data_IF_304246484397
#
_entry.id   IF_304246484397
#
_cell.length_a   1.000
_cell.length_b   1.000
_cell.length_c   1.000
_cell.angle_alpha   90.00
_cell.angle_beta   90.00
_cell.angle_gamma   90.00
#
_symmetry.space_group_name_H-M   'P 1'
#
loop_
_entity.id
_entity.type
_entity.pdbx_description
1 polymer ?
#
# COMPACT_ATOMS: atom_id res chain seq x y z
N UNK A 1 29.45 -1.88 -11.50
CA UNK A 1 28.75 -0.29 -11.78
C UNK A 1 28.06 0.62 -10.43
N UNK A 2 29.17 1.36 -10.20
CA UNK A 2 28.85 1.99 -8.66
C UNK A 2 28.24 3.46 -9.12
N UNK A 3 28.08 3.64 -10.37
CA UNK A 3 27.20 4.61 -10.70
C UNK A 3 25.74 4.61 -10.60
N UNK A 4 25.22 3.29 -10.47
CA UNK A 4 23.87 3.20 -9.85
C UNK A 4 23.59 3.17 -8.61
N UNK A 5 24.35 3.53 -7.54
CA UNK A 5 24.29 3.42 -6.30
C UNK A 5 23.88 4.65 -5.73
N UNK A 6 24.85 5.48 -6.34
CA UNK A 6 24.56 7.14 -6.52
C UNK A 6 23.44 7.82 -6.84
N UNK A 7 22.80 7.38 -8.02
CA UNK A 7 21.44 7.56 -8.64
C UNK A 7 20.21 7.20 -7.64
N UNK A 8 20.37 5.94 -7.21
CA UNK A 8 19.78 4.98 -5.99
C UNK A 8 19.30 6.62 -4.96
N UNK A 9 20.35 6.95 -4.71
CA UNK A 9 20.08 7.53 -3.35
C UNK A 9 19.58 9.28 -4.24
N UNK A 10 19.75 9.38 -4.81
CA UNK A 10 19.08 10.99 -5.72
C UNK A 10 17.72 10.60 -5.57
N UNK A 11 17.15 9.33 -5.56
CA UNK A 11 15.78 9.04 -6.63
C UNK A 11 14.56 8.06 -5.22
N UNK A 12 15.41 7.81 -4.61
CA UNK A 12 14.86 7.37 -3.11
C UNK A 12 15.22 8.92 -2.22
N UNK A 13 13.78 10.14 -2.10
CA UNK A 13 13.80 10.83 -1.70
C UNK A 13 14.71 10.46 0.05
N UNK A 14 15.37 11.28 0.05
CA UNK A 14 16.55 12.09 1.44
C UNK A 14 15.69 11.67 2.53
N UNK A 15 16.66 10.79 3.38
CA UNK A 15 16.00 9.95 5.06
C UNK A 15 15.56 11.00 5.81
N UNK A 16 14.11 11.70 5.31
CA UNK A 16 13.57 12.68 5.77
C UNK A 16 13.43 11.93 7.07
N UNK A 17 12.63 10.79 7.17
CA UNK A 17 11.82 9.85 8.16
C UNK A 17 12.89 9.55 9.53
N UNK A 18 14.19 10.34 9.42
CA UNK A 18 15.38 9.54 9.86
C UNK A 18 15.72 11.33 10.63
N UNK A 19 15.03 12.46 10.50
CA UNK A 19 15.26 13.87 10.67
C UNK A 19 13.84 14.53 11.23
N UNK A 20 14.19 14.65 12.50
CA UNK A 20 13.06 16.18 12.84
C UNK A 20 13.44 16.99 12.90
N UNK A 21 13.01 18.15 11.96
CA UNK A 21 13.03 20.00 12.65
C UNK A 21 14.32 19.79 12.21
N UNK A 22 14.73 19.52 10.58
CA UNK A 22 15.77 19.98 9.71
C UNK A 22 17.46 20.34 10.86
N UNK A 23 17.55 19.59 11.66
CA UNK A 23 18.54 20.07 13.15
C UNK A 23 19.19 18.80 13.73
N UNK A 24 18.84 17.84 13.87
CA UNK A 24 19.50 16.25 14.51
C UNK A 24 18.22 14.94 13.58
N UNK A 25 19.53 14.08 13.83
CA UNK A 25 19.11 12.74 13.45
C UNK A 25 18.27 12.17 14.77
N UNK A 26 16.93 11.03 14.29
CA UNK A 26 15.97 11.32 15.24
C UNK A 26 16.36 9.48 15.83
N UNK A 27 17.77 9.52 16.79
CA UNK A 27 18.34 8.06 17.28
C UNK A 27 17.35 7.51 18.03
N UNK A 28 16.12 8.23 18.40
CA UNK A 28 15.43 7.26 19.42
C UNK A 28 14.22 6.19 18.64
N UNK A 29 14.13 7.01 16.94
CA UNK A 29 13.57 5.93 16.64
C UNK A 29 14.72 4.72 16.15
N UNK A 30 16.14 4.61 16.35
CA UNK A 30 16.94 3.40 16.18
C UNK A 30 16.38 2.62 17.26
N UNK A 31 16.29 3.11 18.31
CA UNK A 31 16.13 2.46 19.81
C UNK A 31 14.87 1.83 19.74
N UNK A 32 13.92 2.59 19.63
CA UNK A 32 12.31 1.92 19.24
C UNK A 32 12.37 0.94 18.45
N UNK A 33 13.12 1.43 17.57
CA UNK A 33 13.11 -0.20 16.17
C UNK A 33 13.97 -1.11 16.59
N UNK A 34 15.03 -0.88 17.23
CA UNK A 34 15.40 -2.52 18.26
C UNK A 34 14.71 -2.72 19.05
N UNK A 35 14.02 -2.19 19.73
CA UNK A 35 13.09 -2.75 20.76
C UNK A 35 11.83 -3.82 19.93
N UNK A 36 11.19 -3.27 19.00
CA UNK A 36 10.46 -3.77 18.15
C UNK A 36 10.55 -5.04 17.64
N UNK A 37 11.72 -5.26 17.65
CA UNK A 37 12.49 -6.24 16.79
C UNK A 37 13.52 -7.33 17.65
N UNK A 38 13.61 -7.20 18.87
CA UNK A 38 15.14 -7.39 18.85
C UNK A 38 15.14 -8.90 19.07
N UNK A 39 13.82 -9.67 19.17
CA UNK A 39 13.90 -11.20 18.97
C UNK A 39 14.03 -11.65 17.52
N UNK A 40 14.45 -10.91 17.02
CA UNK A 40 14.74 -11.44 15.79
C UNK A 40 15.75 -11.03 15.04
N UNK A 41 16.69 -9.97 15.64
CA UNK A 41 17.98 -9.23 15.44
C UNK A 41 18.92 -10.00 16.46
N UNK A 42 20.22 -10.41 15.72
CA UNK A 42 21.03 -10.77 16.27
C UNK A 42 22.25 -9.35 16.85
N UNK A 43 21.88 -8.02 16.88
CA UNK A 43 22.42 -7.10 17.18
C UNK A 43 21.69 -6.49 18.65
N UNK A 44 22.03 -5.91 19.71
CA UNK A 44 21.73 -5.67 20.70
C UNK A 44 21.78 -4.43 21.38
N UNK A 45 21.67 -4.17 22.65
CA UNK A 45 21.76 -2.57 22.88
C UNK A 45 22.95 -1.89 22.83
N UNK A 46 24.54 -2.70 22.58
CA UNK A 46 25.91 -2.12 22.28
C UNK A 46 26.23 -1.73 20.86
N UNK A 47 25.42 -2.30 19.62
CA UNK A 47 25.51 -1.80 18.64
C UNK A 47 24.68 -0.51 18.19
N UNK A 48 23.32 -0.39 19.09
CA UNK A 48 22.51 0.27 18.53
C UNK A 48 23.16 1.93 19.36
N UNK A 49 24.20 1.78 20.46
CA UNK A 49 24.85 2.40 21.18
C UNK A 49 25.27 3.60 20.74
N UNK A 50 26.14 2.41 19.80
CA UNK A 50 27.37 3.08 19.25
C UNK A 50 26.85 3.61 17.90
N UNK A 51 25.75 3.07 17.08
CA UNK A 51 25.08 4.08 15.93
C UNK A 51 24.49 4.85 16.40
N UNK A 52 23.97 5.00 17.31
CA UNK A 52 23.30 6.26 18.08
C UNK A 52 24.21 7.36 18.13
N UNK A 53 24.93 6.83 19.45
CA UNK A 53 26.14 7.77 19.46
C UNK A 53 26.74 8.48 18.13
N UNK A 54 27.18 7.63 17.29
CA UNK A 54 28.16 8.29 15.94
C UNK A 54 26.48 9.11 14.90
N UNK A 55 25.49 8.26 15.03
CA UNK A 55 24.47 10.05 14.33
C UNK A 55 24.40 10.96 15.20
N UNK A 56 24.31 10.85 16.24
CA UNK A 56 23.96 11.97 17.26
C UNK A 56 25.06 13.39 16.97
N UNK A 57 26.07 12.73 16.08
CA UNK A 57 27.27 13.99 16.24
C UNK A 57 27.08 14.63 14.64
N UNK A 58 26.29 14.24 14.23
CA UNK A 58 25.96 14.63 12.98
C UNK A 58 25.15 15.54 12.85
N UNK A 59 25.64 16.80 12.53
CA UNK A 59 24.17 17.98 12.21
C UNK A 59 23.84 17.46 10.62
N UNK A 60 22.40 17.48 10.60
CA UNK A 60 21.94 17.10 8.95
C UNK A 60 21.51 18.81 8.43
N UNK A 61 22.71 18.78 7.35
CA UNK A 61 21.93 19.63 6.44
C UNK A 61 20.27 19.42 5.20
N UNK A 62 19.89 20.34 5.21
CA UNK A 62 18.60 20.28 4.28
C UNK A 62 19.22 20.06 2.79
N UNK A 63 20.55 20.36 2.63
CA UNK A 63 20.69 19.83 1.51
C UNK A 63 21.29 18.56 0.95
N UNK A 64 21.16 17.83 0.22
CA UNK A 64 20.69 16.14 0.52
C UNK A 64 22.35 15.53 -0.39
N UNK A 65 22.74 16.52 -0.66
CA UNK A 65 24.37 15.73 -0.79
C UNK A 65 25.30 16.04 0.31
N UNK A 66 25.09 17.49 1.34
CA UNK A 66 26.02 17.25 2.12
C UNK A 66 25.40 16.60 3.09
N UNK A 67 23.74 16.33 3.73
CA UNK A 67 23.69 15.37 4.07
C UNK A 67 24.27 13.80 3.54
N UNK A 68 24.11 13.08 2.30
CA UNK A 68 25.12 11.96 2.34
C UNK A 68 26.13 11.85 2.59
N UNK A 69 27.02 12.96 2.65
CA UNK A 69 28.53 13.01 2.95
C UNK A 69 28.55 12.44 4.29
N UNK A 70 27.80 13.04 5.40
CA UNK A 70 27.98 13.60 6.38
C UNK A 70 27.71 12.28 6.90
N UNK A 71 26.30 11.07 6.40
CA UNK A 71 25.32 10.20 6.67
C UNK A 71 26.34 8.59 6.24
N UNK A 72 27.48 9.11 4.97
CA UNK A 72 28.05 7.81 4.16
C UNK A 72 28.87 7.37 5.39
N UNK A 73 29.50 7.67 6.01
CA UNK A 73 31.21 7.03 6.88
C UNK A 73 30.21 6.56 7.57
N UNK A 74 29.40 6.88 8.50
CA UNK A 74 28.23 6.36 9.49
C UNK A 74 27.99 4.92 9.14
N UNK A 75 27.01 5.44 8.25
CA UNK A 75 26.22 4.26 6.94
C UNK A 75 26.95 2.96 7.26
N UNK A 76 28.52 2.88 6.17
CA UNK A 76 29.55 2.29 6.40
C UNK A 76 30.07 1.21 7.31
N UNK A 77 30.31 2.15 8.33
CA UNK A 77 30.56 1.25 9.86
C UNK A 77 29.63 0.94 10.31
N UNK A 78 28.73 0.76 10.33
CA UNK A 78 27.28 0.44 10.97
C UNK A 78 26.61 -0.48 9.70
N UNK A 79 26.84 -0.54 8.56
CA UNK A 79 26.08 -0.99 7.54
C UNK A 79 25.09 -2.45 7.63
N UNK A 80 26.19 -3.20 8.69
CA UNK A 80 25.34 -4.81 8.93
C UNK A 80 24.29 -4.02 10.18
N UNK A 81 24.28 -3.31 11.26
CA UNK A 81 23.60 -3.27 12.29
C UNK A 81 22.10 -3.00 11.62
N UNK A 82 22.21 -1.23 10.29
CA UNK A 82 21.61 -0.50 10.25
C UNK A 82 20.62 -1.68 8.80
N UNK A 83 21.19 -2.39 8.14
CA UNK A 83 20.33 -3.36 7.58
C UNK A 83 19.69 -4.66 8.22
N UNK A 84 19.75 -4.70 9.47
CA UNK A 84 19.27 -5.73 10.68
C UNK A 84 18.16 -4.67 10.99
N UNK A 85 18.36 -3.91 11.80
CA UNK A 85 17.77 -3.18 12.38
C UNK A 85 16.06 -2.81 11.69
N UNK A 86 16.33 -2.64 10.22
CA UNK A 86 15.48 -2.10 8.85
C UNK A 86 15.23 -2.89 7.86
N UNK A 87 15.52 -3.99 8.41
CA UNK A 87 14.86 -5.08 7.90
C UNK A 87 15.30 -5.54 6.09
N UNK A 88 16.49 -5.00 6.17
CA UNK A 88 17.52 -5.00 4.49
C UNK A 88 18.27 -6.41 4.83
N UNK A 89 18.23 -6.86 6.04
CA UNK A 89 18.49 -8.83 5.87
C UNK A 89 17.61 -9.42 5.94
N UNK A 90 17.80 -10.46 4.64
CA UNK A 90 16.83 -11.77 4.41
C UNK A 90 16.39 -12.37 5.44
N UNK A 91 17.38 -12.76 5.92
CA UNK A 91 17.27 -14.27 6.95
C UNK A 91 16.32 -13.51 8.30
N UNK A 92 16.84 -11.81 8.70
CA UNK A 92 15.97 -11.65 9.95
C UNK A 92 14.39 -11.19 9.49
N UNK A 93 14.75 -10.56 8.09
CA UNK A 93 13.17 -10.34 7.98
C UNK A 93 12.19 -11.86 6.96
N UNK A 94 12.45 -12.79 6.60
CA UNK A 94 12.26 -13.91 6.94
C UNK A 94 12.01 -14.48 7.93
N UNK A 95 12.67 -14.79 8.90
CA UNK A 95 11.92 -14.65 10.53
C UNK A 95 10.91 -13.85 10.84
N UNK A 96 10.61 -12.73 10.16
CA UNK A 96 9.71 -11.66 10.92
C UNK A 96 8.66 -12.01 10.15
N UNK A 97 8.90 -12.17 8.99
CA UNK A 97 7.41 -12.55 7.63
C UNK A 97 6.98 -14.02 8.40
N UNK A 98 7.77 -14.63 8.59
CA UNK A 98 7.45 -16.11 9.24
C UNK A 98 6.39 -15.92 10.33
N UNK A 99 6.92 -15.31 11.57
CA UNK A 99 6.44 -15.29 12.65
C UNK A 99 4.84 -14.14 12.79
N UNK A 100 5.02 -12.92 12.14
CA UNK A 100 3.73 -12.43 11.79
C UNK A 100 2.82 -13.29 11.05
N UNK A 101 3.32 -13.99 10.23
CA UNK A 101 2.10 -14.52 9.41
C UNK A 101 1.11 -13.65 8.55
N UNK A 102 -0.10 -13.91 9.31
CA UNK A 102 -1.40 -13.36 8.65
C UNK A 102 -1.52 -12.32 8.89
N UNK A 103 -0.97 -11.88 9.91
CA UNK A 103 -0.90 -10.33 10.45
C UNK A 103 -0.29 -8.88 9.76
N UNK A 104 1.00 -9.60 8.88
CA UNK A 104 1.47 -8.77 8.04
C UNK A 104 0.87 -9.18 6.26
N UNK A 105 1.39 -8.33 5.49
CA UNK A 105 0.78 -8.59 3.98
C UNK A 105 2.15 -9.48 3.78
N UNK A 106 2.26 -10.40 2.94
CA UNK A 106 3.53 -11.28 2.71
C UNK A 106 4.10 -10.80 1.33
N UNK A 107 5.05 -10.93 0.78
CA UNK A 107 5.81 -10.87 0.02
C UNK A 107 5.17 -11.11 -0.88
N UNK A 108 5.10 -10.20 -2.33
CA UNK A 108 4.24 -10.63 -3.59
C UNK A 108 2.56 -11.09 -3.62
N UNK A 109 2.38 -10.46 -2.52
CA UNK A 109 0.84 -10.74 -2.02
C UNK A 109 0.52 -8.56 -2.26
N UNK A 110 -1.03 -8.87 -2.70
CA UNK A 110 -1.40 -7.24 -3.01
C UNK A 110 -1.57 -6.92 -1.27
N UNK A 111 -1.42 -5.69 -1.54
CA UNK A 111 -2.51 -5.36 0.01
C UNK A 111 -3.80 -5.78 0.14
N UNK A 112 -4.38 -5.80 -1.70
CA UNK A 112 -5.98 -6.17 -1.47
C UNK A 112 -6.96 -7.38 -1.46
N UNK A 113 -5.28 -8.44 -1.77
CA UNK A 113 -5.36 -9.87 -1.12
C UNK A 113 -5.52 -9.94 0.09
N UNK A 114 -3.75 -9.08 1.04
CA UNK A 114 -4.24 -8.91 1.92
C UNK A 114 -5.28 -8.55 2.87
N UNK A 115 -5.64 -7.81 2.87
CA UNK A 115 -7.43 -7.23 3.38
C UNK A 115 -8.05 -8.22 3.54
N UNK A 116 -8.31 -8.39 2.62
CA UNK A 116 -9.56 -9.57 1.94
C UNK A 116 -9.48 -10.72 2.53
N UNK A 117 -8.70 -11.01 3.19
CA UNK A 117 -8.09 -12.23 3.77
C UNK A 117 -8.40 -12.11 5.97
N UNK A 118 -8.36 -10.70 5.86
CA UNK A 118 -8.21 -10.51 7.01
C UNK A 118 -9.75 -9.95 7.47
N UNK A 119 -10.79 -9.34 6.21
CA UNK A 119 -12.06 -8.60 6.44
C UNK A 119 -12.82 -9.11 5.91
N UNK A 120 -12.54 -9.72 5.17
CA UNK A 120 -14.20 -10.58 3.79
C UNK A 120 -13.62 -12.18 3.78
N UNK A 121 -12.97 -12.75 5.14
CA UNK A 121 -13.42 -14.42 4.63
C UNK A 121 -14.42 -15.15 4.91
N UNK A 122 -15.82 -14.50 5.41
CA UNK A 122 -16.96 -14.75 5.37
C UNK A 122 -17.82 -13.92 4.41
N UNK A 123 -17.33 -13.65 3.17
CA UNK A 123 -17.65 -13.27 1.95
C UNK A 123 -17.90 -14.56 1.20
N UNK A 124 -19.31 -14.15 0.09
CA UNK A 124 -19.67 -15.08 -0.94
C UNK A 124 -18.43 -14.94 -1.99
N UNK A 125 -18.42 -15.35 -2.53
CA UNK A 125 -17.26 -15.57 -4.07
C UNK A 125 -18.08 -14.25 -4.73
N UNK A 126 -19.05 -14.27 -4.75
CA UNK A 126 -19.64 -12.88 -5.49
C UNK A 126 -19.50 -11.60 -4.70
N UNK A 127 -19.63 -11.50 -3.56
CA UNK A 127 -19.50 -10.07 -3.07
C UNK A 127 -18.08 -10.19 -2.88
N UNK A 128 -17.41 -10.99 -2.39
CA UNK A 128 -16.21 -10.74 -2.47
C UNK A 128 -15.45 -10.16 -4.13
N UNK A 129 -16.62 -10.68 -5.08
CA UNK A 129 -15.91 -10.54 -6.85
C UNK A 129 -16.14 -9.18 -7.00
N UNK A 130 -17.30 -8.48 -6.11
CA UNK A 130 -17.71 -7.14 -7.46
C UNK A 130 -17.25 -5.80 -5.93
N UNK A 131 -16.80 -6.53 -4.54
CA UNK A 131 -15.93 -5.30 -3.90
C UNK A 131 -14.59 -5.30 -4.66
N UNK A 132 -14.04 -6.32 -5.59
CA UNK A 132 -12.85 -6.33 -5.58
C UNK A 132 -12.83 -5.90 -7.46
N UNK A 133 -14.02 -5.36 -8.20
CA UNK A 133 -14.79 -4.36 -9.00
C UNK A 133 -14.85 -3.38 -8.74
N UNK A 134 -14.83 -3.25 -7.30
CA UNK A 134 -14.83 -1.55 -6.79
C UNK A 134 -16.61 -1.26 -7.51
N UNK A 135 -17.64 -2.45 -7.30
CA UNK A 135 -18.90 -2.04 -7.76
C UNK A 135 -19.42 -1.32 -6.18
N UNK A 136 -20.20 -0.11 -6.87
CA UNK A 136 -21.13 0.62 -5.82
C UNK A 136 -22.23 0.35 -5.05
N UNK A 137 -22.60 -0.77 -5.83
CA UNK A 137 -23.97 -1.29 -5.23
C UNK A 137 -23.33 -2.29 -4.20
N UNK A 138 -22.56 -2.54 -3.33
CA UNK A 138 -21.83 -3.49 -2.76
C UNK A 138 -22.42 -2.77 -1.53
N UNK A 139 -23.51 -3.72 -0.54
CA UNK A 139 -24.16 -2.99 0.79
C UNK A 139 -22.74 -2.63 1.87
N UNK A 140 -22.73 -1.78 2.16
CA UNK A 140 -21.78 -1.02 3.44
C UNK A 140 -21.76 -1.45 4.37
N UNK A 141 -21.17 -2.54 4.67
CA UNK A 141 -21.60 -3.22 6.26
C UNK A 141 -19.51 -3.11 6.74
N UNK A 142 -19.78 -3.45 8.27
CA UNK A 142 -18.45 -3.74 8.73
C UNK A 142 -17.10 -4.30 8.52
N UNK A 143 -17.15 -5.40 7.70
CA UNK A 143 -15.88 -5.66 7.18
C UNK A 143 -15.76 -5.25 5.59
N UNK A 144 -16.86 -4.25 4.87
CA UNK A 144 -16.51 -3.86 3.91
C UNK A 144 -15.97 -2.46 4.30
N UNK A 145 -16.04 -1.74 5.60
CA UNK A 145 -15.63 -0.71 6.07
C UNK A 145 -14.27 -1.21 6.31
N UNK A 146 -13.69 -2.15 7.35
CA UNK A 146 -12.71 -2.54 7.72
C UNK A 146 -11.56 -2.74 6.43
N UNK A 147 -12.06 -3.38 5.51
CA UNK A 147 -11.26 -3.53 3.61
C UNK A 147 -10.59 -2.23 3.65
N UNK A 148 -11.69 -1.38 2.92
CA UNK A 148 -11.37 -0.18 2.67
C UNK A 148 -10.65 0.23 3.80
N UNK A 149 -10.46 0.59 4.65
CA UNK A 149 -9.51 1.54 5.93
C UNK A 149 -8.09 0.76 5.69
N UNK A 150 -8.52 -0.89 5.70
CA UNK A 150 -6.60 -1.61 6.06
C UNK A 150 -6.33 -1.15 4.36
N UNK A 151 -7.18 -1.08 3.09
CA UNK A 151 -6.15 -0.95 2.13
C UNK A 151 -5.88 0.86 1.77
N UNK A 152 -6.93 1.63 2.10
CA UNK A 152 -6.64 2.80 2.58
C UNK A 152 -5.00 2.76 3.28
N UNK A 153 -4.93 2.37 4.37
CA UNK A 153 -3.47 2.70 5.09
C UNK A 153 -2.71 1.50 4.62
N UNK A 154 -2.62 0.64 3.88
CA UNK A 154 -1.78 -0.30 3.39
C UNK A 154 -1.59 0.76 1.88
N UNK A 155 -2.47 1.74 1.27
CA UNK A 155 -1.92 2.08 0.24
C UNK A 155 -1.52 4.09 1.50
N UNK A 156 -1.24 4.03 1.99
CA UNK A 156 -0.81 5.51 2.61
C UNK A 156 -1.52 6.31 2.04
N UNK A 157 -2.70 6.21 1.49
CA UNK A 157 -4.07 7.18 1.31
C UNK A 157 -4.48 7.95 3.12
N UNK A 158 -4.68 7.28 3.88
CA UNK A 158 -4.35 6.92 5.22
C UNK A 158 -2.75 7.23 5.73
N UNK A 159 -2.22 8.44 6.54
CA UNK A 159 -0.57 8.51 7.13
C UNK A 159 -1.26 7.44 8.58
N UNK A 160 0.09 7.59 8.98
CA UNK A 160 0.44 6.63 10.27
C UNK A 160 -0.66 7.55 11.73
N UNK A 161 -0.81 8.60 11.59
CA UNK A 161 -1.45 9.73 12.50
C UNK A 161 -3.29 9.41 11.99
N UNK A 162 -3.47 8.95 11.34
CA UNK A 162 -4.74 8.32 10.98
C UNK A 162 -5.74 9.73 9.82
N UNK A 163 -4.16 10.48 8.89
CA UNK A 163 -5.21 11.73 8.47
C UNK A 163 -5.06 11.35 6.85
N UNK A 164 -6.63 11.78 6.15
CA UNK A 164 -6.61 11.77 4.70
C UNK A 164 -4.91 12.49 3.80
N UNK A 165 -4.56 11.67 3.47
CA UNK A 165 -3.05 12.08 2.50
C UNK A 165 -3.35 12.48 0.74
N UNK A 166 -3.79 12.89 0.33
CA UNK A 166 -4.47 13.05 -0.94
C UNK A 166 -3.46 12.97 -1.75
N UNK A 167 -2.25 13.90 -1.59
CA UNK A 167 -1.13 13.80 -2.52
C UNK A 167 -0.21 12.41 -2.81
N UNK A 168 -0.80 11.17 -1.81
CA UNK A 168 -0.48 9.82 -2.12
C UNK A 168 -1.91 9.83 -2.87
N UNK A 169 -3.02 9.75 -3.10
CA UNK A 169 -3.49 9.13 -3.87
C UNK A 169 -3.41 9.77 -5.48
N UNK A 170 -3.47 11.17 -5.47
CA UNK A 170 -2.61 11.83 -6.59
C UNK A 170 -1.59 10.58 -7.48
N UNK A 171 -0.90 10.91 -6.88
CA UNK A 171 0.45 9.92 -7.37
C UNK A 171 -0.08 8.41 -8.09
N UNK A 172 -1.18 7.89 -7.60
CA UNK A 172 -1.48 7.30 -8.35
C UNK A 172 -2.36 7.46 -9.27
N UNK A 173 -3.02 8.44 -9.06
CA UNK A 173 -4.06 8.61 -10.62
C UNK A 173 -2.41 9.38 -11.77
N UNK A 174 -1.29 9.97 -11.48
CA UNK A 174 -0.25 10.49 -12.33
C UNK A 174 0.26 9.13 -12.99
N UNK A 175 0.38 7.77 -12.22
CA UNK A 175 1.27 7.02 -12.32
C UNK A 175 0.43 5.86 -13.36
N UNK A 176 -0.91 5.96 -13.53
CA UNK A 176 -2.61 6.04 -14.12
C UNK A 176 -1.87 6.44 -15.59
N UNK A 177 -1.86 7.36 -15.60
CA UNK A 177 -1.55 8.74 -16.85
C UNK A 177 -2.61 9.74 -16.19
N UNK A 178 -3.49 9.82 -15.37
CA UNK A 178 -4.42 10.64 -15.10
C UNK A 178 -3.81 12.30 -14.69
N UNK A 179 -2.87 12.57 -14.61
CA UNK A 179 -2.18 13.75 -13.85
C UNK A 179 -2.64 15.23 -14.08
N UNK A 180 -4.22 15.06 -15.65
CA UNK A 180 -4.90 16.65 -15.96
C UNK A 180 -5.95 16.46 -14.28
N UNK A 181 -6.20 15.34 -14.18
CA UNK A 181 -7.49 15.20 -12.60
C UNK A 181 -7.23 15.99 -11.37
N UNK A 182 -5.68 16.19 -11.60
CA UNK A 182 -5.72 16.87 -9.50
C UNK A 182 -6.71 17.82 -9.52
N UNK A 183 -6.98 19.14 -9.87
CA UNK A 183 -7.96 19.69 -9.44
C UNK A 183 -9.48 19.30 -8.98
N UNK A 184 -9.84 18.57 -10.03
CA UNK A 184 -11.19 17.88 -9.82
C UNK A 184 -11.09 16.67 -9.08
N UNK A 185 -10.09 15.88 -8.75
CA UNK A 185 -9.96 15.06 -7.96
C UNK A 185 -10.01 15.81 -6.13
N UNK A 186 -9.36 16.60 -6.07
CA UNK A 186 -9.12 17.37 -4.96
C UNK A 186 -10.72 17.82 -4.82
N UNK A 187 -11.04 19.01 -5.69
CA UNK A 187 -12.83 19.51 -5.64
C UNK A 187 -13.31 18.48 -4.93
N UNK A 188 -13.71 16.77 -5.39
CA UNK A 188 -14.32 16.15 -4.98
C UNK A 188 -14.67 15.41 -3.70
N UNK A 189 -12.56 15.52 -3.18
CA UNK A 189 -12.47 14.76 -1.85
C UNK A 189 -12.55 16.16 -0.83
N UNK A 190 -13.00 17.30 -1.06
CA UNK A 190 -13.49 18.33 -0.41
C UNK A 190 -14.64 18.21 -0.49
N UNK A 191 -15.42 17.76 -1.18
CA UNK A 191 -17.52 17.97 -0.88
C UNK A 191 -17.21 16.54 -0.24
N UNK A 192 -16.48 15.61 0.17
CA UNK A 192 -16.89 14.46 0.41
C UNK A 192 -17.59 14.14 1.92
N UNK A 193 -18.81 13.85 2.38
CA UNK A 193 -19.20 14.29 3.53
C UNK A 193 -18.78 13.49 4.46
N UNK A 194 -18.25 11.81 4.14
CA UNK A 194 -17.67 11.17 5.09
C UNK A 194 -16.52 10.99 4.65
N UNK A 195 -15.44 11.86 5.89
CA UNK A 195 -14.25 11.25 6.02
C UNK A 195 -13.36 9.83 6.20
N UNK A 196 -13.85 9.26 6.62
CA UNK A 196 -13.10 8.09 6.71
C UNK A 196 -12.63 7.15 5.37
N UNK A 197 -11.66 6.51 4.77
CA UNK A 197 -11.30 5.81 4.17
C UNK A 197 -12.32 5.35 3.43
N UNK A 198 -13.77 4.88 4.09
CA UNK A 198 -14.94 4.20 3.13
C UNK A 198 -15.66 5.31 2.63
N UNK A 199 -15.94 6.12 3.07
CA UNK A 199 -16.48 7.59 2.55
C UNK A 199 -15.98 8.42 1.60
N UNK A 200 -14.55 8.67 1.44
CA UNK A 200 -13.40 8.77 0.33
C UNK A 200 -13.42 7.83 -0.72
N UNK A 201 -13.44 6.53 -0.44
CA UNK A 201 -13.61 5.46 -1.28
C UNK A 201 -15.02 5.54 -2.36
N UNK A 202 -15.87 5.46 -1.12
CA UNK A 202 -17.40 6.16 -2.26
C UNK A 202 -18.03 7.15 -2.63
N UNK A 203 -17.55 8.10 -2.40
CA UNK A 203 -17.09 9.45 -2.93
C UNK A 203 -16.49 9.67 -4.28
N UNK A 204 -15.34 8.72 -4.24
CA UNK A 204 -14.19 9.19 -5.66
C UNK A 204 -15.18 7.89 -6.88
N UNK A 205 -15.85 6.48 -6.18
CA UNK A 205 -16.30 5.63 -7.42
C UNK A 205 -17.93 6.13 -7.50
N UNK A 206 -18.29 6.85 -6.68
CA UNK A 206 -19.85 7.73 -6.91
C UNK A 206 -19.61 9.05 -7.75
N UNK A 207 -18.38 9.24 -8.15
CA UNK A 207 -18.43 10.89 -8.88
C UNK A 207 -17.67 10.95 -10.44
N UNK A 208 -17.81 11.83 -11.08
CA UNK A 208 -17.09 11.97 -12.43
C UNK A 208 -15.71 11.75 -12.78
N UNK A 209 -15.05 10.93 -11.48
CA UNK A 209 -13.57 10.27 -12.08
C UNK A 209 -13.42 8.88 -11.62
N UNK A 210 -14.76 8.56 -11.83
CA UNK A 210 -14.81 6.85 -11.79
C UNK A 210 -14.18 6.24 -12.27
N UNK A 211 -14.13 6.59 -13.54
CA UNK A 211 -13.13 5.86 -14.64
C UNK A 211 -11.68 5.72 -14.38
N UNK A 212 -11.36 7.17 -13.85
CA UNK A 212 -9.88 7.14 -13.66
C UNK A 212 -9.29 6.65 -12.41
N UNK A 213 -10.39 6.81 -10.75
CA UNK A 213 -9.90 6.14 -10.07
C UNK A 213 -9.99 4.67 -9.85
N UNK A 214 -11.00 4.01 -10.98
CA UNK A 214 -11.02 2.85 -11.05
C UNK A 214 -9.33 2.00 -11.33
N UNK A 215 -8.87 2.85 -12.70
CA UNK A 215 -7.46 2.48 -13.34
C UNK A 215 -6.35 2.99 -12.13
N UNK A 216 -6.63 4.16 -11.89
CA UNK A 216 -5.57 4.21 -10.08
C UNK A 216 -5.51 2.87 -9.39
N UNK A 217 -6.61 2.63 -9.35
CA UNK A 217 -6.92 1.55 -7.91
C UNK A 217 -5.89 -0.12 -8.38
N UNK A 218 -6.80 -0.23 -9.61
CA UNK A 218 -6.42 -1.05 -10.56
C UNK A 218 -4.58 -1.46 -10.80
N UNK A 219 -3.59 -0.53 -11.22
CA UNK A 219 -2.47 -0.33 -10.96
C UNK A 219 -1.93 -0.53 -9.73
N UNK A 220 -2.62 0.79 -8.54
CA UNK A 220 -2.24 0.61 -7.47
C UNK A 220 -1.91 -0.97 -6.84
N UNK A 221 -3.14 -1.56 -6.97
CA UNK A 221 -3.23 -3.18 -6.47
C UNK A 221 -1.86 -4.25 -6.86
N UNK A 222 -1.48 -3.88 -8.57
CA UNK A 222 -0.88 -4.53 -9.11
C UNK A 222 0.79 -4.48 -8.24
N UNK A 223 0.84 -2.93 -8.51
CA UNK A 223 2.60 -2.50 -7.79
C UNK A 223 2.66 -2.71 -6.41
N UNK A 224 1.51 -2.97 -5.76
CA UNK A 224 1.36 -3.49 -4.22
C UNK A 224 1.65 -5.08 -4.23
N UNK A 225 1.47 -5.97 -5.15
CA UNK A 225 2.18 -6.81 -4.94
C UNK A 225 3.66 -6.99 -5.56
N UNK A 226 4.51 -6.19 -6.01
CA UNK A 226 5.60 -6.21 -6.43
C UNK A 226 6.25 -4.81 -6.16
N UNK A 227 7.00 -4.32 -5.31
CA UNK A 227 7.28 -3.21 -4.86
C UNK A 227 8.84 -3.10 -5.70
N UNK A 228 8.96 -3.95 -6.60
CA UNK A 228 10.48 -3.96 -7.38
C UNK A 228 10.30 -2.74 -8.78
N UNK A 229 8.81 -2.73 -8.69
CA UNK A 229 8.31 -2.49 -10.38
C UNK A 229 8.70 -0.94 -10.12
N UNK A 230 8.91 0.05 -8.58
CA UNK A 230 9.18 0.87 -8.25
C UNK A 230 10.34 1.59 -8.48
N UNK A 231 11.16 0.45 -8.68
CA UNK A 231 12.71 0.85 -8.80
C UNK A 231 12.89 0.64 -10.24
N UNK A 232 12.36 -0.21 -10.42
CA UNK A 232 12.28 -0.84 -12.08
C UNK A 232 12.09 0.24 -13.08
N UNK A 233 11.27 1.14 -12.60
CA UNK A 233 10.18 2.31 -13.46
C UNK A 233 9.83 2.17 -14.52
N UNK A 234 8.99 1.02 -14.39
CA UNK A 234 8.56 0.32 -15.45
C UNK A 234 6.77 1.04 -15.47
N UNK A 235 6.93 1.78 -17.33
CA UNK A 235 5.89 2.77 -17.23
C UNK A 235 4.36 1.60 -17.66
N UNK A 236 3.70 2.54 -17.33
CA UNK A 236 1.78 2.20 -17.40
C UNK A 236 1.91 1.78 -18.61
N UNK A 237 1.34 0.90 -18.50
CA UNK A 237 0.56 -0.29 -19.97
C UNK A 237 -1.16 -0.36 -19.14
N UNK A 238 -1.86 0.35 -19.96
CA UNK A 238 -3.41 -0.31 -19.72
C UNK A 238 -3.61 -1.80 -20.41
N UNK A 239 -3.41 -1.96 -21.07
CA UNK A 239 -3.36 -3.68 -21.48
C UNK A 239 -3.14 -4.37 -20.40
N UNK A 240 -1.57 -4.36 -20.11
CA UNK A 240 -0.78 -5.25 -19.35
C UNK A 240 -1.31 -4.85 -18.01
N UNK A 241 -2.02 -3.95 -17.53
CA UNK A 241 -2.55 -3.81 -16.47
C UNK A 241 -4.15 -4.42 -16.29
N UNK A 242 -5.22 -4.03 -17.35
CA UNK A 242 -5.95 -4.78 -17.47
C UNK A 242 -5.85 -6.18 -17.09
N UNK A 243 -5.20 -6.91 -18.27
CA UNK A 243 -4.48 -8.41 -18.55
C UNK A 243 -4.49 -9.06 -17.20
N UNK A 244 -3.18 -8.22 -16.18
CA UNK A 244 -3.26 -9.07 -14.44
C UNK A 244 -4.26 -8.79 -14.16
N UNK A 245 -4.76 -7.91 -13.81
CA UNK A 245 -6.43 -7.64 -13.50
C UNK A 245 -7.32 -8.51 -13.21
N UNK A 246 -7.36 -8.73 -14.67
CA UNK A 246 -8.29 -9.53 -14.63
C UNK A 246 -8.13 -11.30 -14.28
N UNK A 247 -6.73 -11.34 -14.62
CA UNK A 247 -5.74 -13.16 -13.76
C UNK A 247 -5.98 -12.59 -12.78
N UNK A 248 -6.26 -11.63 -11.45
CA UNK A 248 -6.20 -11.58 -10.21
C UNK A 248 -8.13 -11.95 -10.11
N UNK A 249 -8.48 -11.25 -10.66
CA UNK A 249 -10.46 -11.53 -10.60
C UNK A 249 -10.31 -12.85 -11.01
N UNK A 250 -9.86 -13.80 -12.18
CA UNK A 250 -9.84 -14.40 -12.11
C UNK A 250 -9.77 -15.76 -11.38
N UNK A 251 -8.68 -15.19 -10.11
CA UNK A 251 -8.99 -16.68 -8.91
C UNK A 251 -9.78 -16.30 -7.74
N UNK A 252 -10.51 -15.07 -8.04
CA UNK A 252 -11.59 -14.37 -6.58
C UNK A 252 -13.00 -14.76 -7.18
N UNK A 253 -13.35 -14.58 -8.17
CA UNK A 253 -15.05 -14.75 -8.99
C UNK A 253 -15.14 -15.57 -9.55
N UNK A 254 -16.31 -15.95 -9.39
CA UNK A 254 -17.29 -17.06 -9.35
C UNK A 254 -17.00 -17.20 -11.29
N UNK A 255 -16.93 -18.53 -11.82
CA UNK A 255 -16.76 -19.38 -13.33
C UNK A 255 -18.15 -18.86 -13.61
N UNK A 256 -18.34 -18.67 -14.95
CA UNK A 256 -19.45 -18.84 -15.60
C UNK A 256 -20.61 -20.16 -14.97
N UNK A 257 -19.76 -21.16 -14.59
CA UNK A 257 -21.23 -22.09 -14.30
C UNK A 257 -20.95 -22.25 -13.20
N UNK A 258 -20.41 -21.21 -12.09
CA UNK A 258 -20.47 -21.03 -10.72
C UNK A 258 -21.54 -20.57 -10.57
N UNK A 259 -21.82 -18.71 -11.64
CA UNK A 259 -22.90 -18.07 -11.88
C UNK A 259 -23.99 -18.72 -11.98
N UNK A 260 -24.16 -19.32 -13.25
CA UNK A 260 -25.44 -19.78 -13.65
C UNK A 260 -25.85 -21.01 -12.46
N UNK A 261 -25.08 -21.63 -11.81
CA UNK A 261 -25.52 -22.63 -10.54
C UNK A 261 -25.88 -21.74 -9.30
N UNK A 262 -25.66 -20.09 -9.31
CA UNK A 262 -25.85 -19.17 -8.24
C UNK A 262 -27.36 -18.59 -8.96
N UNK A 263 -27.20 -18.26 -9.96
CA UNK A 263 -28.78 -17.59 -10.35
C UNK A 263 -29.97 -18.44 -10.70
N UNK A 264 -29.69 -19.92 -10.86
CA UNK A 264 -30.53 -21.11 -10.45
C UNK A 264 -31.13 -21.26 -8.95
N UNK A 265 -30.04 -21.00 -8.20
CA UNK A 265 -30.53 -21.15 -6.60
C UNK A 265 -31.22 -19.87 -6.24
N UNK A 266 -31.27 -18.90 -6.74
CA UNK A 266 -32.08 -17.38 -6.40
C UNK A 266 -32.98 -17.10 -7.40
N UNK A 267 -33.19 -17.57 -8.14
CA UNK A 267 -34.68 -17.62 -8.89
C UNK A 267 -35.70 -18.04 -7.99
N UNK A 268 -35.69 -18.91 -6.67
CA UNK A 268 -36.22 -18.80 -6.01
C UNK A 268 -36.40 -18.11 -4.78
N UNK A 269 -35.86 -16.77 -4.39
CA UNK A 269 -35.33 -16.04 -3.42
C UNK A 269 -35.17 -14.75 -3.71
N UNK A 270 -36.69 -13.82 -3.50
CA UNK A 270 -36.38 -12.55 -4.09
C UNK A 270 -36.14 -11.21 -3.56
N UNK A 271 -34.93 -11.33 -2.50
CA UNK A 271 -34.65 -10.58 -1.63
C UNK A 271 -32.62 -10.61 -2.11
N UNK A 272 -32.16 -11.54 -2.50
CA UNK A 272 -30.79 -11.54 -2.21
C UNK A 272 -29.65 -10.69 -3.31
N UNK A 273 -30.74 -10.34 -4.30
CA UNK A 273 -29.56 -10.05 -5.36
C UNK A 273 -29.47 -8.77 -5.57
N UNK A 274 -29.80 -7.63 -4.74
CA UNK A 274 -29.09 -6.30 -4.36
C UNK A 274 -28.30 -6.32 -3.15
N UNK A 275 -28.30 -7.18 -2.47
CA UNK A 275 -27.43 -7.65 -1.33
C UNK A 275 -26.41 -8.22 -1.51
N UNK A 276 -25.85 -8.65 -2.77
CA UNK A 276 -25.22 -9.20 -3.63
C UNK A 276 -24.13 -8.58 -4.65
N UNK A 277 -24.85 -7.34 -4.82
CA UNK A 277 -24.07 -6.46 -6.02
C UNK A 277 -24.18 -6.58 -7.03
N UNK A 278 -24.89 -7.51 -8.14
CA UNK A 278 -24.97 -7.64 -8.92
C UNK A 278 -25.74 -6.97 -10.30
N UNK A 279 -25.64 -5.65 -10.03
CA UNK A 279 -25.76 -4.63 -10.95
C UNK A 279 -24.95 -4.29 -12.55
N UNK A 280 -23.63 -5.16 -12.57
CA UNK A 280 -23.18 -4.99 -13.49
C UNK A 280 -21.91 -6.16 -13.98
N UNK A 281 -22.61 -7.66 -14.08
CA UNK A 281 -21.97 -8.44 -14.55
C UNK A 281 -22.35 -8.61 -16.17
N UNK A 282 -20.85 -8.76 -17.01
CA UNK A 282 -21.00 -8.37 -18.37
C UNK A 282 -21.90 -7.90 -19.59
N UNK A 283 -21.44 -6.70 -19.58
CA UNK A 283 -21.88 -7.02 -21.03
C UNK A 283 -20.82 -7.56 -21.80
N UNK A 284 -21.60 -8.34 -22.64
CA UNK A 284 -20.16 -8.88 -24.02
C UNK A 284 -19.77 -8.61 -24.46
#
# INVERSE_FOLDING_TARGET
NWQNVTSFWEKITCPRNLIKFKTLFQVSRIVDQQKAFEKYNSYGPKEVSDLTSALSQIKPSSDCTQLYKSYAPVFEKSKKTIRSLYHGHKEVTEKIYKALGSNIKQKEETYATFCAKKHLSKATKLRHCNIRQFSINVKADEDLKQYIDCLFKGYRYISTDGNFYAPKLLDDFHKAGNSKSDDKVKTILKGCKDTSAYGYHYCLLSSSVEDEYGKALRYREIRSGDYKSVITGDKYDEGKVEKQFQQILAKICPTKDEMEKLMKKLEGGKDDYLTLGGSRIMKP
#
